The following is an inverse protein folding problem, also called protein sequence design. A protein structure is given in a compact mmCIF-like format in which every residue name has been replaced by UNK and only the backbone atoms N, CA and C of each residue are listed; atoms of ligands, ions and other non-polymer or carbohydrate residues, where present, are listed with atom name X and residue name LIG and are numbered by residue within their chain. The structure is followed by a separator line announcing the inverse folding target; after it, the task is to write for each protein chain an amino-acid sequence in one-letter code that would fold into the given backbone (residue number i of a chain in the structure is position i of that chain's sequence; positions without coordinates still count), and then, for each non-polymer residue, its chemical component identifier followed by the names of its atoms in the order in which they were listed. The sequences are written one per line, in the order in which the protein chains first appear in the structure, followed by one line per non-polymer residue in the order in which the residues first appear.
data_IF_748430688903
#
_entry.id   IF_748430688903
#
_cell.length_a   1.000
_cell.length_b   1.000
_cell.length_c   1.000
_cell.angle_alpha   90.00
_cell.angle_beta   90.00
_cell.angle_gamma   90.00
#
_symmetry.space_group_name_H-M   'P 1'
#
loop_
_entity.id
_entity.type
_entity.pdbx_description
1 polymer ?
#
# COMPACT_ATOMS: atom_id res chain seq x y z
N UNK A 1 0.28 -33.41 7.54
CA UNK A 1 1.08 -32.80 6.78
C UNK A 1 0.01 -31.58 6.22
N UNK A 2 0.00 -30.56 6.80
CA UNK A 2 -1.06 -29.76 6.87
C UNK A 2 -1.01 -28.72 4.82
N UNK A 3 -2.18 -28.41 4.63
CA UNK A 3 -2.04 -28.18 3.02
C UNK A 3 -1.62 -26.51 3.24
N UNK A 4 -0.72 -26.25 2.99
CA UNK A 4 -0.25 -24.99 2.48
C UNK A 4 -1.47 -24.49 1.61
N UNK A 5 -2.03 -23.16 2.47
CA UNK A 5 -3.08 -22.35 1.32
C UNK A 5 -2.13 -21.53 0.94
N UNK A 6 -2.09 -21.73 -0.17
CA UNK A 6 -1.48 -20.77 -1.32
C UNK A 6 -2.13 -19.51 -1.17
N UNK A 7 -2.25 -18.82 -0.04
CA UNK A 7 -2.32 -17.27 0.37
C UNK A 7 -2.17 -16.38 -0.23
N UNK A 8 -2.80 -16.04 -1.43
CA UNK A 8 -2.46 -14.91 -1.93
C UNK A 8 -2.54 -13.85 -1.32
N UNK A 9 -1.39 -13.23 -0.68
CA UNK A 9 -1.71 -11.74 -0.32
C UNK A 9 -2.12 -10.65 -0.89
N UNK A 10 -2.75 -9.66 -0.95
CA UNK A 10 -2.75 -8.60 -1.90
C UNK A 10 -2.07 -7.44 -1.52
N UNK A 11 -1.35 -6.42 -2.11
CA UNK A 11 0.06 -5.66 -2.13
C UNK A 11 -0.63 -5.01 -0.77
N UNK A 12 -1.12 -4.28 -0.62
CA UNK A 12 -1.47 -3.82 0.87
C UNK A 12 -2.14 -4.63 1.74
N UNK A 13 -2.29 -5.70 1.85
CA UNK A 13 -3.05 -6.74 3.10
C UNK A 13 -1.38 -7.67 3.18
N UNK A 14 -0.17 -8.15 2.28
CA UNK A 14 0.94 -8.33 2.24
C UNK A 14 1.40 -7.03 3.03
N UNK A 15 1.53 -6.02 2.77
CA UNK A 15 2.48 -4.80 3.56
C UNK A 15 1.66 -4.57 4.88
N UNK A 16 0.75 -4.64 5.33
CA UNK A 16 -0.23 -4.97 6.74
C UNK A 16 0.23 -5.92 7.33
N UNK A 17 0.19 -7.34 6.88
CA UNK A 17 0.91 -8.13 7.68
C UNK A 17 2.20 -8.53 8.09
N UNK A 18 3.04 -7.95 7.02
CA UNK A 18 4.65 -7.52 7.09
C UNK A 18 4.93 -6.27 8.75
N UNK A 19 4.36 -5.46 8.27
CA UNK A 19 4.11 -4.18 9.24
C UNK A 19 3.97 -4.55 10.56
N UNK A 20 3.03 -5.03 10.80
CA UNK A 20 2.33 -5.84 12.30
C UNK A 20 3.06 -6.86 13.01
N UNK A 21 3.83 -7.64 11.84
CA UNK A 21 4.04 -8.87 11.94
C UNK A 21 6.43 -8.57 12.27
N UNK A 22 6.54 -8.92 11.34
CA UNK A 22 8.25 -9.03 10.98
C UNK A 22 8.83 -7.36 11.73
N UNK A 23 8.25 -7.00 10.78
CA UNK A 23 8.92 -5.17 10.76
C UNK A 23 8.66 -4.23 12.28
N UNK A 24 7.33 -4.88 12.67
CA UNK A 24 7.42 -4.66 14.09
C UNK A 24 8.06 -5.38 15.26
N UNK A 25 8.39 -6.90 15.36
CA UNK A 25 9.20 -7.26 15.69
C UNK A 25 10.86 -6.70 15.80
N UNK A 26 11.25 -6.52 13.89
CA UNK A 26 12.63 -6.26 14.23
C UNK A 26 12.73 -4.67 15.41
N UNK A 27 11.75 -3.62 14.99
CA UNK A 27 11.93 -1.90 15.67
C UNK A 27 12.01 -2.77 16.65
N UNK A 28 10.94 -3.38 17.35
CA UNK A 28 11.15 -4.08 19.05
C UNK A 28 12.24 -4.45 19.28
N UNK A 29 13.17 -5.52 18.68
CA UNK A 29 14.33 -6.11 19.02
C UNK A 29 15.66 -5.34 19.04
N UNK A 30 15.27 -4.13 17.94
CA UNK A 30 16.28 -2.65 17.99
C UNK A 30 15.97 -1.81 19.51
N UNK A 31 14.90 -2.10 20.27
CA UNK A 31 14.50 -1.25 21.76
C UNK A 31 13.75 -0.14 21.57
N UNK A 32 13.06 -0.07 19.82
CA UNK A 32 12.35 0.80 19.97
C UNK A 32 10.48 0.08 19.96
N UNK A 33 9.42 1.40 20.63
CA UNK A 33 7.97 0.09 20.62
C UNK A 33 7.00 1.59 19.88
N UNK A 34 6.43 1.17 19.06
CA UNK A 34 5.02 1.59 18.65
C UNK A 34 4.28 2.71 19.12
N UNK A 35 4.41 3.49 19.27
CA UNK A 35 3.39 4.39 19.58
C UNK A 35 1.52 4.21 19.63
N UNK A 36 1.06 3.13 18.69
CA UNK A 36 0.10 2.87 18.37
C UNK A 36 -0.25 1.54 18.35
N UNK A 37 -1.46 1.19 18.41
CA UNK A 37 -2.08 -0.13 18.66
C UNK A 37 -1.41 -1.45 17.02
N UNK A 38 -1.66 -0.55 15.77
CA UNK A 38 -1.64 -0.99 15.27
C UNK A 38 -1.11 -0.08 13.69
N UNK A 39 -0.57 -0.68 12.38
CA UNK A 39 -0.37 -0.50 11.56
C UNK A 39 -1.43 -0.84 10.36
N UNK A 40 -2.05 -0.17 9.15
CA UNK A 40 -2.33 -0.12 8.00
C UNK A 40 -1.51 0.27 7.18
N UNK A 41 -1.24 -0.79 6.20
CA UNK A 41 0.18 -0.83 4.81
C UNK A 41 -1.17 -0.67 3.81
N UNK A 42 -1.33 0.74 2.77
CA UNK A 42 -2.06 0.82 1.93
C UNK A 42 -1.44 1.63 0.92
N UNK A 43 -1.48 0.35 -0.42
CA UNK A 43 -1.10 1.69 -1.87
C UNK A 43 -2.37 2.39 -2.26
N UNK A 44 -1.38 3.58 -2.53
CA UNK A 44 -2.24 4.49 -2.86
C UNK A 44 -2.04 5.61 -2.18
N UNK A 45 -3.01 6.67 -1.74
CA UNK A 45 -2.87 7.96 -1.44
C UNK A 45 -4.36 8.36 -0.33
N UNK A 46 -4.14 8.97 0.41
CA UNK A 46 -5.14 9.05 1.23
C UNK A 46 -6.60 10.43 0.54
N UNK A 47 -7.39 10.58 1.20
CA UNK A 47 -8.41 10.67 -0.06
C UNK A 47 -8.38 12.12 -0.52
N UNK A 48 -7.35 13.05 -0.19
CA UNK A 48 -7.06 14.39 -0.84
C UNK A 48 -5.61 14.47 -1.93
N UNK A 49 -5.55 13.45 -2.47
CA UNK A 49 -5.06 13.32 -3.34
C UNK A 49 -3.64 14.21 -3.89
N UNK A 50 -3.27 14.98 -2.86
CA UNK A 50 -2.11 16.49 -2.64
C UNK A 50 -1.03 15.40 -2.55
N UNK A 51 -0.59 14.22 -2.47
CA UNK A 51 0.85 13.80 -2.00
C UNK A 51 1.82 12.82 -3.09
N UNK A 52 1.64 13.33 -4.12
CA UNK A 52 2.33 13.00 -5.25
C UNK A 52 3.77 12.69 -5.19
N UNK A 53 4.60 13.27 -4.16
CA UNK A 53 6.24 13.75 -3.59
C UNK A 53 6.61 12.74 -2.67
N UNK A 54 5.45 11.96 -1.64
CA UNK A 54 6.40 10.71 -0.36
C UNK A 54 6.43 9.35 -1.08
N UNK A 55 6.79 8.66 -1.11
CA UNK A 55 7.04 7.13 -1.59
C UNK A 55 6.37 6.55 -0.70
N UNK A 56 6.07 7.32 0.83
CA UNK A 56 5.45 6.74 1.93
C UNK A 56 4.87 8.21 2.54
N UNK A 57 3.60 7.97 2.96
CA UNK A 57 2.90 9.03 4.17
C UNK A 57 2.34 8.51 5.23
N UNK A 58 2.49 9.05 6.22
CA UNK A 58 2.34 7.96 7.29
C UNK A 58 0.64 9.45 8.21
N UNK A 59 -0.40 8.72 8.31
CA UNK A 59 -1.12 9.02 8.99
C UNK A 59 -1.49 8.67 10.23
N UNK A 60 -0.97 9.65 11.22
CA UNK A 60 -1.19 9.58 12.80
C UNK A 60 -2.56 8.40 13.62
N UNK A 61 -2.28 7.41 14.59
CA UNK A 61 -3.64 7.28 15.09
C UNK A 61 -5.08 7.98 14.95
N UNK A 62 -4.89 9.30 15.63
CA UNK A 62 -6.00 10.64 15.65
C UNK A 62 -6.56 10.49 14.36
N UNK A 63 -6.06 10.24 13.47
CA UNK A 63 -6.65 10.17 11.91
C UNK A 63 -7.61 9.10 11.74
N UNK A 64 -7.40 7.96 12.54
CA UNK A 64 -8.54 6.98 12.05
C UNK A 64 -9.70 6.79 13.12
N UNK A 65 -10.46 5.68 13.30
CA UNK A 65 -12.07 6.07 13.80
C UNK A 65 -11.57 5.57 15.17
N UNK A 66 -10.74 4.97 14.71
CA UNK A 66 -10.61 3.99 16.35
C UNK A 66 -9.23 4.72 17.57
N UNK A 67 -8.68 5.65 16.98
CA UNK A 67 -8.08 6.67 17.43
C UNK A 67 -6.90 5.91 17.73
N UNK A 68 -6.83 4.68 16.85
CA UNK A 68 -5.31 3.48 17.82
C UNK A 68 -4.48 3.45 16.44
N UNK A 69 -5.12 3.30 15.55
CA UNK A 69 -4.83 2.27 14.24
C UNK A 69 -3.63 3.78 13.62
N UNK A 70 -2.23 3.49 13.48
CA UNK A 70 -1.50 4.24 12.52
C UNK A 70 -1.92 4.16 10.68
N UNK A 71 -2.21 4.55 9.75
CA UNK A 71 -2.23 4.30 8.35
C UNK A 71 -0.88 4.91 7.63
N UNK A 72 0.00 3.59 7.06
CA UNK A 72 0.68 4.12 5.69
C UNK A 72 0.57 4.06 4.52
N UNK A 73 0.30 5.52 3.63
CA UNK A 73 -0.07 5.15 2.36
C UNK A 73 0.75 5.17 1.23
N UNK A 74 1.28 4.06 0.46
CA UNK A 74 2.47 3.96 -0.19
C UNK A 74 2.03 4.53 -1.65
N UNK A 75 2.83 5.22 -2.08
CA UNK A 75 3.17 5.38 -3.41
C UNK A 75 4.12 5.00 -4.57
N UNK A 76 3.78 3.31 -4.13
CA UNK A 76 5.06 2.49 -4.20
C UNK A 76 5.01 2.26 -5.89
N UNK A 77 6.07 1.87 -6.24
CA UNK A 77 5.88 0.92 -7.66
C UNK A 77 6.35 -0.78 -7.72
N UNK A 78 4.98 -1.61 -7.37
CA UNK A 78 5.72 -2.69 -6.88
C UNK A 78 6.69 -3.63 -7.92
N UNK A 79 7.02 -2.71 -9.18
CA UNK A 79 7.98 -3.48 -9.63
C UNK A 79 9.67 -3.02 -9.07
N UNK A 80 9.93 -2.74 -8.05
CA UNK A 80 11.05 -2.28 -7.61
C UNK A 80 11.21 -3.72 -6.26
N UNK A 81 10.31 -4.44 -6.59
CA UNK A 81 10.55 -5.60 -5.53
C UNK A 81 10.47 -5.11 -4.24
N UNK A 82 10.10 -6.59 -3.07
CA UNK A 82 9.29 -6.42 -2.16
C UNK A 82 10.66 -5.61 -0.47
N UNK A 83 12.13 -5.85 -1.02
CA UNK A 83 13.16 -4.81 -0.19
C UNK A 83 12.99 -3.62 -0.59
N UNK A 84 12.58 -3.19 -1.36
CA UNK A 84 12.14 -1.59 -1.73
C UNK A 84 11.32 -1.35 -0.95
N UNK A 85 10.25 -2.03 -0.84
CA UNK A 85 8.75 -2.14 -0.18
C UNK A 85 8.73 -2.32 0.89
N UNK A 86 9.63 -2.72 1.53
CA UNK A 86 9.61 -3.02 2.99
C UNK A 86 10.80 -2.20 3.56
N UNK A 87 12.02 -1.58 2.73
CA UNK A 87 12.61 -0.44 3.29
C UNK A 87 11.81 1.14 3.68
N UNK A 88 10.63 1.14 2.59
CA UNK A 88 10.19 2.35 2.29
C UNK A 88 8.93 2.31 3.67
N UNK A 89 8.31 0.89 3.56
CA UNK A 89 7.77 0.48 4.69
C UNK A 89 8.21 1.42 6.55
N UNK A 90 9.39 0.24 6.60
CA UNK A 90 9.96 0.61 8.22
C UNK A 90 10.41 1.83 7.95
N UNK A 91 10.91 2.84 7.30
CA UNK A 91 10.90 4.26 7.48
C UNK A 91 9.55 4.90 7.94
N UNK A 92 8.68 4.48 7.54
CA UNK A 92 7.36 4.97 7.68
C UNK A 92 6.89 5.17 9.04
N UNK A 93 7.64 3.38 9.58
CA UNK A 93 7.22 2.97 10.65
C UNK A 93 7.91 4.08 11.89
N UNK A 94 9.25 4.46 11.08
CA UNK A 94 9.32 5.48 11.96
C UNK A 94 8.81 6.07 12.55
N UNK A 95 8.03 7.17 12.09
CA UNK A 95 6.64 7.65 12.38
C UNK A 95 6.03 6.85 13.76
N UNK A 96 5.52 6.17 13.30
CA UNK A 96 4.83 5.56 14.69
C UNK A 96 5.64 4.41 15.46
N UNK A 97 7.14 4.82 15.50
CA UNK A 97 7.93 4.82 16.56
C UNK A 97 7.40 6.51 17.40
N UNK A 98 8.21 7.62 16.92
CA UNK A 98 8.34 8.82 16.58
C UNK A 98 6.62 9.08 17.39
N UNK A 99 5.72 8.71 17.24
CA UNK A 99 4.54 9.58 17.05
C UNK A 99 3.88 10.79 16.60
N UNK A 100 5.24 10.90 15.40
CA UNK A 100 4.99 12.17 15.09
C UNK A 100 5.36 12.49 13.30
N UNK A 101 4.73 13.49 12.78
CA UNK A 101 5.29 13.21 10.87
C UNK A 101 6.80 13.90 10.75
N UNK A 102 6.96 14.69 11.84
CA UNK A 102 8.41 15.73 11.24
C UNK A 102 8.91 14.44 11.20
N UNK A 103 10.20 14.84 10.34
CA UNK A 103 11.64 14.16 10.62
C UNK A 103 12.47 15.14 11.26
N UNK A 104 12.24 15.25 12.25
CA UNK A 104 13.31 15.96 13.51
C UNK A 104 14.78 15.01 13.78
N UNK A 105 15.20 15.50 15.16
CA UNK A 105 16.09 14.72 15.43
C UNK A 105 15.63 13.54 16.25
N UNK A 106 14.40 13.74 16.67
CA UNK A 106 14.09 11.83 17.06
C UNK A 106 13.96 10.99 16.06
N UNK A 107 13.44 11.37 14.96
CA UNK A 107 13.22 10.53 14.04
C UNK A 107 14.41 10.14 13.42
N UNK A 108 15.96 11.26 13.00
CA UNK A 108 16.82 11.01 12.76
C UNK A 108 17.69 9.43 13.98
N UNK A 109 17.66 10.00 15.11
CA UNK A 109 17.99 9.09 16.14
C UNK A 109 17.61 7.28 15.73
N UNK A 110 16.15 7.23 15.86
CA UNK A 110 15.23 6.53 15.53
C UNK A 110 16.00 5.38 14.18
N UNK A 111 15.79 5.96 13.39
CA UNK A 111 16.21 5.78 12.04
C UNK A 111 17.88 5.29 12.12
N UNK A 112 18.54 5.61 12.58
CA UNK A 112 20.27 5.48 12.75
C UNK A 112 20.10 4.41 13.61
N UNK A 113 19.50 4.48 14.74
CA UNK A 113 19.28 3.29 15.76
C UNK A 113 18.54 1.52 14.97
N UNK A 114 17.63 2.16 14.00
CA UNK A 114 17.35 0.60 13.68
C UNK A 114 18.21 0.50 12.56
N UNK A 115 19.57 1.12 12.09
CA UNK A 115 20.78 0.39 10.92
C UNK A 115 20.11 1.10 10.28
N UNK A 116 19.81 2.34 9.83
CA UNK A 116 19.99 3.29 8.42
C UNK A 116 21.18 4.30 9.16
N UNK A 117 22.33 4.40 7.76
CA UNK A 117 23.19 5.28 7.59
C UNK A 117 23.17 7.13 7.49
N UNK A 118 22.89 7.94 8.32
CA UNK A 118 22.03 9.33 7.58
C UNK A 118 23.18 9.96 7.37
N UNK A 119 23.89 10.14 6.43
CA UNK A 119 25.01 10.60 5.34
C UNK A 119 24.55 12.08 4.83
N UNK A 120 23.47 11.86 4.13
CA UNK A 120 23.54 13.07 3.30
C UNK A 120 21.89 13.40 3.55
N UNK A 121 21.64 13.49 4.91
CA UNK A 121 20.22 13.77 5.16
C UNK A 121 18.95 12.46 5.32
N UNK A 122 18.16 12.87 6.03
CA UNK A 122 17.28 11.51 6.74
C UNK A 122 16.45 11.34 5.19
N UNK A 123 16.48 12.01 4.23
CA UNK A 123 15.28 11.42 2.64
C UNK A 123 16.84 10.43 2.12
N UNK A 124 17.91 10.95 2.38
CA UNK A 124 19.04 10.21 1.73
C UNK A 124 19.66 9.20 2.33
N UNK A 125 18.83 8.16 3.87
CA UNK A 125 19.47 7.64 4.08
C UNK A 125 19.17 5.84 3.96
N UNK A 126 20.60 5.28 3.83
CA UNK A 126 20.46 4.47 3.43
C UNK A 126 20.63 2.69 4.36
N UNK A 127 19.82 1.96 4.10
CA UNK A 127 20.16 0.53 5.27
C UNK A 127 21.90 0.06 4.91
N UNK A 128 22.30 -0.09 6.29
CA UNK A 128 23.55 -0.61 6.64
C UNK A 128 23.30 -1.56 6.36
N UNK A 129 24.64 -2.78 6.00
CA UNK A 129 24.49 -4.06 5.62
C UNK A 129 23.81 -5.09 6.32
N UNK A 130 23.76 -5.15 7.99
CA UNK A 130 23.30 -5.89 8.88
C UNK A 130 21.80 -5.62 8.58
N UNK A 131 21.15 -4.32 8.67
CA UNK A 131 19.68 -4.14 8.43
C UNK A 131 19.40 -4.69 7.15
N UNK A 132 20.05 -4.61 5.88
CA UNK A 132 19.68 -5.03 4.57
C UNK A 132 19.57 -6.64 4.69
N UNK A 133 20.43 -6.98 5.29
CA UNK A 133 20.20 -8.34 5.77
C UNK A 133 18.64 -8.76 5.92
N UNK A 134 18.78 -8.23 7.56
CA UNK A 134 17.82 -8.97 7.87
C UNK A 134 16.00 -8.54 7.50
N UNK A 135 16.30 -7.33 6.53
CA UNK A 135 14.92 -6.98 5.62
C UNK A 135 15.06 -7.93 4.18
N UNK A 136 16.48 -8.49 3.78
CA UNK A 136 16.24 -9.65 2.29
C UNK A 136 15.98 -10.59 3.55
N UNK A 137 16.31 -11.43 4.27
CA UNK A 137 15.42 -12.44 5.05
C UNK A 137 14.13 -12.63 5.87
N UNK A 138 13.80 -11.77 6.24
CA UNK A 138 12.14 -10.73 6.16
C UNK A 138 11.74 -11.22 4.76
N UNK A 139 12.04 -10.89 3.48
CA UNK A 139 11.44 -11.22 1.88
C UNK A 139 11.64 -12.54 1.70
N UNK A 140 12.63 -12.84 2.19
CA UNK A 140 12.55 -14.75 1.54
C UNK A 140 12.06 -15.59 2.36
N UNK A 141 11.11 -14.91 3.86
CA UNK A 141 10.29 -15.88 4.29
C UNK A 141 8.52 -15.36 3.92
N UNK A 142 8.74 -14.62 3.61
CA UNK A 142 7.20 -13.95 3.13
C UNK A 142 6.60 -14.55 2.04
N UNK A 143 5.76 -14.73 2.26
CA UNK A 143 4.99 -14.80 0.59
C UNK A 143 5.33 -14.45 -0.34
N UNK A 144 5.19 -14.59 -1.78
CA UNK A 144 5.53 -13.44 -2.81
C UNK A 144 4.56 -12.49 -2.44
N UNK A 145 5.28 -11.08 -3.07
CA UNK A 145 4.39 -9.53 -3.05
C UNK A 145 4.00 -9.80 -4.48
N UNK A 146 2.42 -10.36 -4.10
CA UNK A 146 2.25 -10.44 -5.89
C UNK A 146 1.29 -9.16 -5.98
N UNK A 147 2.40 -8.99 -7.64
CA UNK A 147 1.59 -8.23 -8.44
C UNK A 147 0.17 -8.67 -9.21
N UNK A 148 -0.69 -8.02 -8.98
CA UNK A 148 -2.16 -9.11 -10.04
C UNK A 148 -1.47 -9.10 -10.92
N UNK A 149 -1.81 -10.02 -11.60
CA UNK A 149 -1.22 -11.17 -12.95
C UNK A 149 -1.26 -9.60 -14.18
N UNK A 150 0.35 -8.65 -14.30
CA UNK A 150 -0.12 -7.79 -15.56
C UNK A 150 0.47 -8.47 -16.11
N UNK A 151 0.47 -8.85 -17.38
CA UNK A 151 0.79 -9.59 -18.93
C UNK A 151 1.43 -8.38 -19.22
N UNK A 152 2.92 -8.10 -19.21
CA UNK A 152 3.61 -6.98 -19.79
C UNK A 152 3.60 -6.97 -21.48
N UNK A 153 3.68 -8.07 -21.60
CA UNK A 153 2.96 -8.23 -23.40
C UNK A 153 1.98 -7.85 -23.82
N UNK A 154 1.04 -7.15 -22.76
CA UNK A 154 -0.30 -6.88 -23.38
C UNK A 154 -0.12 -5.29 -23.09
N UNK A 155 1.05 -4.97 -22.44
CA UNK A 155 0.96 -3.63 -21.55
C UNK A 155 1.51 -2.58 -22.84
N UNK A 156 0.56 -1.97 -23.87
CA UNK A 156 0.64 -0.94 -24.38
C UNK A 156 0.96 0.10 -23.49
N UNK A 157 2.15 1.10 -23.78
CA UNK A 157 2.21 2.15 -23.00
C UNK A 157 1.58 3.70 -23.77
N UNK A 158 0.33 3.45 -23.23
CA UNK A 158 -0.54 4.55 -23.42
C UNK A 158 0.26 6.28 -22.76
N UNK A 159 0.89 6.81 -23.65
CA UNK A 159 1.63 7.94 -22.82
C UNK A 159 0.60 9.21 -22.14
N UNK A 160 -0.95 9.11 -22.54
CA UNK A 160 -1.73 9.89 -22.19
C UNK A 160 -2.00 9.18 -20.89
N UNK A 161 -1.37 10.09 -19.61
CA UNK A 161 -1.84 10.17 -18.11
C UNK A 161 -3.46 10.46 -17.83
N UNK A 162 -4.07 9.31 -17.64
CA UNK A 162 -5.25 9.90 -16.93
C UNK A 162 -5.17 10.48 -15.84
N UNK A 163 -4.86 12.23 -15.13
CA UNK A 163 -4.43 12.73 -14.06
C UNK A 163 -5.83 12.34 -12.90
N UNK A 164 -6.39 11.60 -13.25
CA UNK A 164 -7.39 11.21 -11.97
C UNK A 164 -7.35 10.18 -11.22
N UNK A 165 -6.92 10.56 -9.93
CA UNK A 165 -7.00 9.44 -8.70
C UNK A 165 -8.42 9.05 -8.41
N UNK A 166 -8.54 7.56 -8.85
CA UNK A 166 -9.77 7.03 -8.49
C UNK A 166 -10.17 6.82 -7.15
N UNK A 167 -11.35 6.46 -7.13
CA UNK A 167 -12.07 6.62 -5.65
C UNK A 167 -11.49 4.94 -5.47
N UNK A 168 -10.90 4.30 -4.56
CA UNK A 168 -11.11 2.61 -3.73
C UNK A 168 -12.15 2.74 -2.49
N UNK A 169 -13.25 2.55 -2.35
CA UNK A 169 -14.16 1.95 -1.58
C UNK A 169 -14.45 0.56 -0.88
N UNK A 170 -13.93 0.63 0.39
CA UNK A 170 -14.71 -1.24 0.51
C UNK A 170 -16.49 -1.38 0.81
N UNK A 171 -16.94 -1.46 0.06
CA UNK A 171 -18.66 -1.97 0.48
C UNK A 171 -18.90 -3.03 1.35
N UNK A 172 -18.22 -3.52 2.00
CA UNK A 172 -18.47 -4.81 2.67
C UNK A 172 -18.87 -4.04 3.78
N UNK A 173 -20.16 -4.85 4.58
CA UNK A 173 -20.78 -4.18 5.66
C UNK A 173 -20.61 -5.03 7.03
N UNK A 174 -19.90 -5.27 7.94
CA UNK A 174 -19.83 -5.89 8.82
C UNK A 174 -20.89 -5.69 9.75
N UNK A 175 -21.25 -6.96 10.72
CA UNK A 175 -22.10 -6.85 11.61
C UNK A 175 -22.59 -5.54 12.78
N UNK A 176 -21.52 -4.93 12.76
CA UNK A 176 -21.21 -3.51 13.46
C UNK A 176 -21.88 -2.35 12.13
N UNK A 177 -22.21 -2.61 11.07
CA UNK A 177 -22.44 -1.90 9.89
C UNK A 177 -21.26 -1.15 9.07
N UNK A 178 -19.94 -1.54 9.20
CA UNK A 178 -18.89 -0.45 8.79
C UNK A 178 -17.76 -1.75 8.23
N UNK A 179 -17.75 -1.14 6.56
CA UNK A 179 -15.91 -1.41 6.88
C UNK A 179 -16.09 0.33 5.81
N UNK A 180 -16.26 0.87 5.19
CA UNK A 180 -16.26 2.37 5.03
C UNK A 180 -15.25 2.78 4.82
N UNK A 181 -14.36 1.86 4.26
CA UNK A 181 -12.74 2.55 4.11
C UNK A 181 -12.35 2.77 2.77
N UNK A 182 -12.11 4.39 2.77
CA UNK A 182 -11.71 4.50 1.09
C UNK A 182 -10.41 5.16 0.89
N UNK A 183 -10.09 5.27 -0.37
CA UNK A 183 -8.28 6.06 -0.35
C UNK A 183 -8.93 6.00 -2.09
N UNK A 184 -7.46 6.67 -2.37
CA UNK A 184 -7.49 7.28 -3.93
C UNK A 184 -6.38 6.54 -4.39
N UNK A 185 -6.41 5.98 -5.50
CA UNK A 185 -5.54 5.01 -6.33
C UNK A 185 -5.54 5.66 -7.56
N UNK A 186 -4.44 5.51 -8.35
CA UNK A 186 -4.19 6.12 -9.61
C UNK A 186 -4.59 4.55 -10.82
N UNK A 187 -5.37 5.09 -11.55
CA UNK A 187 -6.03 3.86 -12.31
C UNK A 187 -5.27 3.01 -13.06
N UNK A 188 -3.09 3.58 -13.58
CA UNK A 188 -2.32 2.51 -13.90
C UNK A 188 -1.90 1.51 -11.84
N UNK A 189 -2.00 1.88 -11.18
CA UNK A 189 -2.06 0.88 -9.86
C UNK A 189 -3.25 0.41 -9.40
N UNK A 190 -3.99 1.03 -9.73
CA UNK A 190 -5.27 -0.33 -9.77
C UNK A 190 -5.49 -0.83 -10.30
N UNK A 191 -5.32 -0.84 -12.25
CA UNK A 191 -4.88 -1.92 -13.50
C UNK A 191 -3.97 -2.84 -12.82
N UNK A 192 -2.65 -2.27 -12.19
CA UNK A 192 -1.59 -3.17 -11.36
C UNK A 192 -1.96 -4.10 -10.27
N UNK A 193 -2.59 -3.53 -9.23
CA UNK A 193 -2.98 -4.30 -8.27
C UNK A 193 -4.29 -5.54 -8.72
N UNK A 194 -4.95 -5.34 -9.92
CA UNK A 194 -6.22 -5.76 -10.25
C UNK A 194 -7.14 -5.90 -9.19
N UNK A 195 -7.39 -7.16 -7.94
CA UNK A 195 -8.62 -7.38 -7.56
C UNK A 195 -8.00 -6.40 -6.15
N UNK A 196 -8.91 -5.20 -6.43
CA UNK A 196 -8.67 -4.91 -4.92
C UNK A 196 -9.10 -5.42 -3.66
N UNK A 197 -8.63 -5.47 -2.41
CA UNK A 197 -9.11 -6.41 -0.97
C UNK A 197 -8.48 -4.91 -0.03
N UNK A 198 -9.63 -4.90 0.91
CA UNK A 198 -9.61 -3.99 1.69
C UNK A 198 -8.56 -4.66 2.67
N UNK A 199 -7.59 -3.67 3.16
CA UNK A 199 -6.65 -3.43 4.15
C UNK A 199 -6.99 -4.42 5.53
N UNK A 200 -8.59 -3.74 6.03
CA UNK A 200 -9.37 -4.03 7.49
C UNK A 200 -10.00 -5.00 7.50
N UNK A 201 -11.02 -5.07 6.31
CA UNK A 201 -12.19 -6.18 6.75
C UNK A 201 -11.57 -7.66 5.20
N UNK A 202 -10.79 -7.32 4.83
CA UNK A 202 -10.92 -7.98 3.72
C UNK A 202 -11.75 -8.09 2.50
N UNK A 203 -12.79 -7.27 2.63
CA UNK A 203 -13.71 -7.46 1.47
C UNK A 203 -13.13 -7.04 0.41
N UNK A 204 -13.70 -7.17 -0.79
CA UNK A 204 -13.88 -6.80 -2.24
C UNK A 204 -14.00 -5.30 -2.67
N UNK A 205 -12.76 -4.61 -3.09
CA UNK A 205 -13.06 -3.38 -3.18
C UNK A 205 -13.92 -2.77 -4.21
N UNK A 206 -14.31 -1.97 -4.83
CA UNK A 206 -15.54 -1.40 -6.05
C UNK A 206 -13.98 0.11 -6.25
N UNK A 207 -13.91 0.29 -7.33
CA UNK A 207 -12.92 1.54 -7.90
C UNK A 207 -13.90 2.24 -9.05
N UNK A 208 -14.06 3.44 -8.36
CA UNK A 208 -15.01 4.59 -8.86
C UNK A 208 -13.96 5.50 -9.37
N UNK A 209 -14.40 6.26 -10.47
CA UNK A 209 -14.13 7.24 -11.35
C UNK A 209 -14.42 9.01 -10.40
N UNK A 210 -14.53 10.27 -11.45
CA UNK A 210 -14.34 11.12 -10.97
C UNK A 210 -16.18 11.37 -10.71
N UNK A 211 -16.53 11.11 -11.51
CA UNK A 211 -18.12 11.28 -11.33
C UNK A 211 -18.65 9.78 -10.97
N UNK A 212 -18.54 9.47 -10.39
CA UNK A 212 -18.84 7.89 -9.24
C UNK A 212 -19.51 7.28 -10.18
N UNK A 213 -18.70 6.60 -11.21
CA UNK A 213 -19.16 5.80 -11.80
C UNK A 213 -18.27 4.49 -11.62
N UNK A 214 -18.48 3.34 -11.70
CA UNK A 214 -17.87 2.21 -10.84
C UNK A 214 -17.39 1.55 -12.69
N UNK A 215 -15.91 1.52 -11.99
CA UNK A 215 -15.07 1.22 -13.41
C UNK A 215 -14.49 -0.28 -12.89
N UNK A 216 -14.09 -0.93 -11.29
CA UNK A 216 -13.77 -1.86 -11.06
C UNK A 216 -14.49 -2.27 -9.94
N UNK A 217 -14.66 -3.79 -9.92
CA UNK A 217 -14.69 -4.74 -8.86
C UNK A 217 -16.02 -5.21 -8.97
N UNK A 218 -16.42 -6.25 -7.77
CA UNK A 218 -17.07 -7.18 -8.16
C UNK A 218 -18.29 -7.54 -8.85
N UNK A 219 -18.34 -7.97 -9.88
CA UNK A 219 -19.49 -8.19 -10.98
C UNK A 219 -19.39 -7.10 -12.08
N UNK A 220 -18.14 -6.23 -12.02
CA UNK A 220 -17.96 -5.55 -13.20
C UNK A 220 -17.74 -6.41 -14.48
N UNK A 221 -18.84 -6.78 -15.42
CA UNK A 221 -18.47 -7.16 -16.64
C UNK A 221 -17.96 -6.66 -17.43
N UNK A 222 -16.37 -6.81 -17.84
CA UNK A 222 -16.24 -6.53 -18.59
C UNK A 222 -17.21 -6.03 -19.94
N UNK A 223 -17.34 -4.41 -19.96
CA UNK A 223 -17.87 -3.67 -21.11
C UNK A 223 -17.27 -5.05 -22.48
N UNK A 224 -18.86 -5.45 -23.05
CA UNK A 224 -18.89 -5.96 -24.44
C UNK A 224 -18.60 -4.46 -25.42
N UNK A 225 -18.12 -4.78 -26.28
CA UNK A 225 -18.14 -3.30 -27.50
C UNK A 225 -19.25 -3.20 -27.45
N UNK A 226 -19.81 -1.86 -27.39
CA UNK A 226 -21.00 -1.78 -28.88
C UNK A 226 -20.62 -2.51 -29.81
N UNK A 227 -21.35 -3.24 -30.38
CA UNK A 227 -21.72 -3.70 -31.83
C UNK A 227 -21.54 -2.27 -32.54
N UNK A 228 -20.63 -1.94 -33.41
CA UNK A 228 -21.00 -1.18 -34.47
C UNK A 228 -21.81 -2.23 -35.97
N UNK A 229 -22.87 -1.57 -35.92
CA UNK A 229 -24.29 -1.47 -36.71
C UNK A 229 -23.51 -0.99 -38.14
N UNK A 230 -23.76 -2.12 -38.74
CA UNK A 230 -23.34 -1.96 -40.48
C UNK A 230 -24.28 -0.50 -40.54
N UNK A 231 -23.38 0.15 -41.28
CA UNK A 231 -23.53 1.05 -41.85
C UNK A 231 -24.86 0.59 -43.18
N UNK A 232 -25.99 0.96 -43.52
CA UNK A 232 -26.68 1.33 -44.52
C UNK A 232 -26.04 1.49 -45.62
N UNK A 233 -25.81 1.20 -46.85
CA UNK A 233 -25.25 1.78 -48.04
C UNK A 233 -26.56 2.46 -48.36
N UNK A 234 -27.10 3.74 -48.99
CA UNK A 234 -27.70 3.95 -50.05
C UNK A 234 -26.77 4.92 -51.25
#
# INVERSE_FOLDING_TARGET
MARQSNQTDHSSQWLTDRANGELRALIERKGFTLKCGKVLGVIGSPINGRTAKAIAEYLPPEASEDGKTATLFFNISIDKGAAYVLDHALRAMVHAVTGRKELDREYRDVLSGLGFEVRNGIRQAEMRPDLKAEIEAIVAAAPPLIHSAVDLAKWKRDRTQPTRNLKAECKTVGDDGTCGFKFRISKSQAERAGKLICPVCRGEMSVFDADDNQIMGPGAKADSKPAVGPVAAE
#
